data_IF_200144863611
#
_entry.id   IF_200144863611
#
_cell.length_a   1.000
_cell.length_b   1.000
_cell.length_c   1.000
_cell.angle_alpha   90.00
_cell.angle_beta   90.00
_cell.angle_gamma   90.00
#
_symmetry.space_group_name_H-M   'P 1'
#
loop_
_entity.id
_entity.type
_entity.pdbx_description
1 polymer ?
#
# COMPACT_ATOMS: atom_id res chain seq x y z
N UNK A 1 33.14 -2.42 -31.64
CA UNK A 1 32.33 -2.24 -31.47
C UNK A 1 31.57 -4.08 -31.70
N UNK A 2 32.33 -5.04 -31.65
CA UNK A 2 31.61 -6.43 -32.68
C UNK A 2 31.74 -7.45 -31.60
N UNK A 3 32.36 -7.26 -30.55
CA UNK A 3 32.30 -8.19 -29.42
C UNK A 3 30.20 -8.17 -29.09
N UNK A 4 29.66 -7.02 -28.70
CA UNK A 4 28.41 -6.57 -28.47
C UNK A 4 27.47 -7.79 -29.36
N UNK A 5 28.03 -7.75 -30.66
CA UNK A 5 26.88 -7.99 -31.82
C UNK A 5 26.79 -9.53 -31.44
N UNK A 6 27.79 -10.45 -31.11
CA UNK A 6 27.95 -12.12 -30.75
C UNK A 6 27.23 -12.51 -29.90
N UNK A 7 27.24 -11.67 -28.77
CA UNK A 7 26.39 -11.62 -27.31
C UNK A 7 24.71 -11.81 -27.62
N UNK A 8 24.28 -10.80 -28.29
CA UNK A 8 23.12 -10.52 -28.90
C UNK A 8 22.20 -11.42 -30.16
N UNK A 9 23.76 -11.66 -30.90
CA UNK A 9 23.28 -12.58 -31.83
C UNK A 9 23.08 -14.26 -31.42
N UNK A 10 23.57 -14.45 -29.97
CA UNK A 10 23.62 -15.98 -28.94
C UNK A 10 22.15 -15.66 -28.69
N UNK A 11 21.57 -14.38 -27.90
CA UNK A 11 20.70 -14.23 -27.31
C UNK A 11 19.19 -14.45 -28.31
N UNK A 12 19.40 -13.70 -29.69
CA UNK A 12 18.66 -14.21 -30.66
C UNK A 12 18.50 -15.28 -31.11
N UNK A 13 19.42 -16.42 -31.30
CA UNK A 13 19.47 -17.89 -31.31
C UNK A 13 18.88 -18.61 -30.72
N UNK A 14 18.99 -18.34 -29.45
CA UNK A 14 18.77 -19.22 -28.30
C UNK A 14 18.24 -18.83 -26.89
N UNK A 15 17.34 -17.99 -27.26
CA UNK A 15 16.41 -17.31 -26.60
C UNK A 15 15.11 -18.27 -25.34
N UNK A 16 14.55 -19.02 -26.58
CA UNK A 16 14.30 -20.56 -26.27
C UNK A 16 14.68 -21.57 -24.83
N UNK A 17 15.96 -21.82 -25.43
CA UNK A 17 16.79 -22.64 -24.52
C UNK A 17 17.11 -22.34 -23.27
N UNK A 18 18.00 -20.86 -23.29
CA UNK A 18 17.83 -19.54 -22.31
C UNK A 18 16.88 -19.85 -21.29
N UNK A 19 15.88 -19.46 -21.92
CA UNK A 19 14.04 -19.40 -21.17
C UNK A 19 13.81 -20.22 -20.22
N UNK A 20 14.24 -22.17 -20.56
CA UNK A 20 13.47 -22.76 -19.90
C UNK A 20 14.83 -23.10 -19.50
N UNK A 21 15.90 -23.44 -19.43
CA UNK A 21 16.93 -23.42 -18.06
C UNK A 21 16.79 -22.10 -17.04
N UNK A 22 16.44 -20.89 -17.40
CA UNK A 22 15.99 -19.82 -16.01
C UNK A 22 14.51 -20.40 -15.76
N UNK A 23 13.65 -20.90 -16.39
CA UNK A 23 12.45 -21.47 -15.92
C UNK A 23 12.94 -22.48 -14.76
N UNK A 24 13.19 -23.46 -15.16
CA UNK A 24 13.84 -24.60 -14.55
C UNK A 24 14.35 -24.16 -13.22
N UNK A 25 15.38 -23.36 -13.03
CA UNK A 25 16.02 -22.47 -12.05
C UNK A 25 15.22 -21.52 -11.16
N UNK A 26 14.24 -20.97 -11.57
CA UNK A 26 13.27 -20.48 -10.66
C UNK A 26 12.24 -20.78 -10.20
N UNK A 27 12.13 -22.25 -10.82
CA UNK A 27 10.69 -23.40 -10.06
C UNK A 27 11.61 -24.24 -9.01
N UNK A 28 12.69 -23.92 -8.86
CA UNK A 28 13.45 -24.68 -7.79
C UNK A 28 14.61 -23.66 -6.44
N UNK A 29 14.83 -22.68 -7.07
CA UNK A 29 15.67 -21.94 -6.38
C UNK A 29 14.83 -21.03 -5.03
N UNK A 30 15.60 -21.33 -4.05
CA UNK A 30 14.57 -21.06 -2.64
C UNK A 30 14.35 -19.69 -2.27
N UNK A 31 15.54 -18.60 -3.56
CA UNK A 31 14.67 -17.23 -3.45
C UNK A 31 13.90 -17.35 -4.30
N UNK A 32 13.01 -17.99 -4.80
CA UNK A 32 11.97 -17.43 -6.10
C UNK A 32 10.73 -18.55 -5.83
N UNK A 33 10.68 -18.82 -4.44
CA UNK A 33 9.45 -19.62 -3.87
C UNK A 33 7.46 -19.29 -4.49
N UNK A 34 7.62 -17.97 -4.95
CA UNK A 34 6.31 -17.38 -5.58
C UNK A 34 6.27 -18.24 -7.01
N UNK A 35 7.42 -18.81 -7.99
CA UNK A 35 7.62 -18.79 -9.11
C UNK A 35 6.99 -20.68 -8.70
N UNK A 36 7.56 -21.21 -7.86
CA UNK A 36 7.68 -22.59 -7.63
C UNK A 36 6.83 -23.56 -7.96
N UNK A 37 5.59 -22.92 -8.35
CA UNK A 37 3.95 -23.46 -8.61
C UNK A 37 3.47 -23.07 -9.91
N UNK A 38 4.19 -22.33 -10.61
CA UNK A 38 3.88 -21.35 -11.90
C UNK A 38 3.95 -22.29 -13.59
N UNK A 39 3.46 -22.48 -14.21
CA UNK A 39 3.59 -23.72 -14.99
C UNK A 39 4.97 -23.12 -15.80
N UNK A 40 5.56 -23.93 -16.65
CA UNK A 40 6.72 -23.36 -17.61
C UNK A 40 6.58 -22.64 -18.75
N UNK A 41 4.43 -22.79 -19.37
CA UNK A 41 4.06 -22.84 -20.31
C UNK A 41 3.98 -20.78 -20.10
N UNK A 42 4.25 -20.58 -18.89
CA UNK A 42 3.67 -19.12 -18.69
C UNK A 42 5.35 -18.40 -18.26
N UNK A 43 6.01 -19.18 -18.07
CA UNK A 43 7.45 -18.82 -17.45
C UNK A 43 8.22 -19.06 -18.64
N UNK A 44 8.64 -19.44 -19.25
CA UNK A 44 9.23 -19.13 -20.63
C UNK A 44 9.33 -18.04 -21.98
N UNK A 45 7.82 -18.25 -21.94
CA UNK A 45 7.46 -16.81 -22.78
C UNK A 45 7.33 -15.54 -22.09
N UNK A 46 7.85 -15.47 -20.70
CA UNK A 46 7.92 -14.26 -19.68
C UNK A 46 9.19 -13.56 -20.13
N UNK A 47 10.55 -14.98 -20.21
CA UNK A 47 11.90 -14.58 -20.27
C UNK A 47 12.09 -14.33 -21.65
N UNK A 48 11.27 -14.73 -22.44
CA UNK A 48 12.01 -14.76 -24.42
C UNK A 48 11.13 -13.63 -24.62
N UNK A 49 10.37 -12.88 -23.99
CA UNK A 49 9.66 -11.32 -23.94
C UNK A 49 10.65 -10.54 -24.04
N UNK A 50 11.05 -10.28 -22.64
CA UNK A 50 12.44 -10.01 -21.54
C UNK A 50 13.46 -9.65 -22.82
N UNK A 51 14.25 -10.78 -23.31
CA UNK A 51 15.57 -11.44 -24.30
C UNK A 51 15.08 -10.94 -24.73
N UNK A 52 13.81 -10.67 -25.94
CA UNK A 52 13.39 -9.76 -27.09
C UNK A 52 13.41 -8.20 -26.92
N UNK A 53 13.57 -7.70 -25.40
CA UNK A 53 13.20 -6.27 -25.58
C UNK A 53 14.73 -5.88 -24.75
N UNK A 54 15.47 -7.15 -24.27
CA UNK A 54 17.21 -6.38 -23.71
C UNK A 54 17.63 -6.18 -25.17
N UNK A 55 17.14 -6.93 -26.14
CA UNK A 55 18.17 -6.90 -27.64
C UNK A 55 17.81 -5.23 -28.42
N UNK A 56 16.60 -4.80 -27.86
CA UNK A 56 15.70 -3.56 -28.44
C UNK A 56 16.66 -2.30 -27.70
N UNK A 57 16.54 -2.68 -26.52
CA UNK A 57 17.35 -2.06 -25.37
C UNK A 57 18.96 -1.62 -25.93
N UNK A 58 19.54 -2.87 -26.12
CA UNK A 58 20.99 -3.00 -26.57
C UNK A 58 21.28 -2.31 -27.53
N UNK A 59 20.52 -1.90 -28.92
CA UNK A 59 21.17 -1.36 -29.84
C UNK A 59 20.40 0.31 -29.56
N UNK A 60 19.78 0.66 -28.76
CA UNK A 60 19.35 1.88 -28.41
C UNK A 60 20.31 2.77 -28.25
N UNK A 61 20.71 3.86 -28.66
CA UNK A 61 20.97 5.13 -28.17
C UNK A 61 21.17 5.21 -26.56
N UNK A 62 19.43 5.68 -26.26
CA UNK A 62 19.38 5.72 -24.74
C UNK A 62 18.51 4.23 -24.10
N UNK A 63 19.70 3.38 -23.88
CA UNK A 63 18.69 2.17 -23.56
C UNK A 63 17.42 2.38 -22.43
N UNK A 64 18.08 3.25 -21.62
CA UNK A 64 17.09 3.17 -20.03
C UNK A 64 15.78 4.03 -20.79
N UNK A 65 15.40 4.85 -21.55
CA UNK A 65 14.01 5.36 -22.24
C UNK A 65 13.73 4.34 -23.26
N UNK A 66 14.02 3.75 -23.77
CA UNK A 66 13.39 2.85 -24.79
C UNK A 66 12.96 1.43 -24.32
N UNK A 67 12.99 1.18 -22.85
CA UNK A 67 12.77 -0.04 -22.39
C UNK A 67 12.03 0.21 -21.26
N UNK A 68 11.84 1.62 -20.84
CA UNK A 68 10.66 2.34 -19.31
C UNK A 68 9.50 1.40 -19.52
N UNK A 69 8.57 1.81 -20.70
CA UNK A 69 7.64 1.38 -20.71
C UNK A 69 6.99 -0.10 -20.32
N UNK A 70 8.47 -1.08 -20.92
CA UNK A 70 8.29 -2.48 -21.18
C UNK A 70 8.56 -3.17 -19.71
N UNK A 71 9.15 -2.35 -18.78
CA UNK A 71 9.48 -2.59 -17.52
C UNK A 71 8.29 -2.02 -16.38
N UNK A 72 7.94 -1.41 -17.28
CA UNK A 72 6.20 -0.67 -16.25
C UNK A 72 5.26 -2.05 -16.35
N UNK A 73 4.96 -2.68 -17.56
CA UNK A 73 4.08 -3.50 -17.86
C UNK A 73 4.55 -4.25 -17.49
N UNK A 74 5.81 -5.08 -17.18
CA UNK A 74 6.46 -6.08 -16.68
C UNK A 74 5.97 -6.41 -15.60
N UNK A 75 6.20 -4.81 -14.54
CA UNK A 75 6.08 -5.28 -13.06
C UNK A 75 4.88 -5.05 -12.58
N UNK A 76 3.68 -5.00 -13.27
CA UNK A 76 2.35 -4.93 -13.26
C UNK A 76 1.98 -6.30 -13.47
N UNK A 77 2.64 -6.75 -14.37
CA UNK A 77 2.21 -8.11 -14.48
C UNK A 77 2.81 -9.13 -13.30
N UNK A 78 4.15 -8.81 -12.88
CA UNK A 78 4.26 -9.91 -11.64
C UNK A 78 3.96 -9.05 -10.44
N UNK A 79 3.39 -7.69 -10.12
CA UNK A 79 2.33 -7.32 -8.98
C UNK A 79 1.67 -8.13 -8.73
N UNK A 80 0.62 -8.16 -10.13
CA UNK A 80 -0.78 -8.64 -10.14
C UNK A 80 -0.85 -10.14 -9.91
N UNK A 81 0.25 -10.67 -10.51
CA UNK A 81 0.94 -12.14 -9.82
C UNK A 81 0.82 -12.56 -8.89
N UNK A 82 0.99 -11.47 -7.98
CA UNK A 82 1.44 -11.20 -6.17
C UNK A 82 3.00 -11.69 -6.27
N UNK A 83 3.61 -11.86 -7.19
CA UNK A 83 4.95 -11.86 -6.52
C UNK A 83 6.03 -10.81 -6.14
N UNK A 84 6.30 -10.87 -4.79
CA UNK A 84 7.10 -9.93 -4.08
C UNK A 84 8.07 -9.60 -4.55
N UNK A 85 8.54 -8.10 -4.53
CA UNK A 85 9.35 -7.42 -5.16
C UNK A 85 10.65 -8.26 -5.14
N UNK A 86 11.55 -8.82 -4.26
CA UNK A 86 12.68 -9.37 -4.02
C UNK A 86 12.98 -10.37 -4.83
N UNK A 87 11.59 -11.34 -4.92
CA UNK A 87 12.23 -12.28 -5.60
C UNK A 87 11.95 -12.22 -7.39
N UNK A 88 11.06 -11.14 -7.94
CA UNK A 88 11.22 -10.37 -9.08
C UNK A 88 12.55 -9.96 -9.65
N UNK A 89 13.44 -9.43 -8.20
CA UNK A 89 14.45 -8.49 -8.66
C UNK A 89 15.43 -9.95 -9.26
N UNK A 90 15.16 -11.04 -7.81
CA UNK A 90 15.95 -12.21 -8.02
C UNK A 90 15.86 -12.90 -9.45
N UNK A 91 14.66 -13.10 -9.90
CA UNK A 91 14.39 -13.15 -11.18
C UNK A 91 14.91 -13.07 -12.43
N UNK A 92 15.02 -11.35 -12.17
CA UNK A 92 15.81 -10.95 -13.10
C UNK A 92 17.30 -10.70 -13.39
N UNK A 93 18.27 -11.59 -11.94
CA UNK A 93 19.22 -11.78 -11.72
C UNK A 93 19.64 -13.09 -12.32
N UNK A 94 19.12 -13.81 -12.16
CA UNK A 94 18.70 -15.45 -12.77
C UNK A 94 19.18 -15.49 -14.10
N UNK A 95 18.30 -14.37 -15.09
CA UNK A 95 17.84 -14.48 -16.43
C UNK A 95 19.41 -13.77 -17.23
N UNK A 96 19.80 -12.52 -16.39
CA UNK A 96 21.31 -12.10 -16.29
C UNK A 96 22.23 -13.49 -16.25
N UNK A 97 22.40 -14.24 -15.59
CA UNK A 97 23.30 -15.17 -14.99
C UNK A 97 23.07 -16.93 -16.29
N UNK A 98 21.86 -16.78 -16.92
CA UNK A 98 21.71 -17.63 -17.95
C UNK A 98 22.07 -16.90 -19.12
N UNK A 99 22.02 -16.30 -19.40
CA UNK A 99 22.51 -15.46 -20.72
C UNK A 99 23.86 -15.84 -20.62
N UNK A 100 24.87 -15.45 -19.30
CA UNK A 100 26.33 -15.57 -19.10
C UNK A 100 26.79 -17.18 -19.42
N UNK A 101 25.64 -17.48 -18.60
CA UNK A 101 26.01 -18.95 -18.39
C UNK A 101 26.57 -19.96 -20.16
N UNK A 102 25.48 -19.29 -20.92
CA UNK A 102 25.15 -20.10 -21.82
C UNK A 102 26.14 -19.52 -23.07
N UNK A 103 26.72 -18.29 -22.79
CA UNK A 103 27.86 -17.45 -23.85
C UNK A 103 28.81 -18.45 -23.25
N UNK A 104 28.88 -19.02 -22.03
CA UNK A 104 30.40 -19.17 -21.84
C UNK A 104 30.38 -20.82 -22.10
N UNK A 105 29.50 -21.26 -22.26
CA UNK A 105 29.32 -22.95 -22.59
C UNK A 105 29.53 -22.89 -24.12
N UNK A 106 28.67 -22.13 -24.93
CA UNK A 106 28.98 -22.46 -26.13
C UNK A 106 30.60 -22.06 -26.63
N UNK A 107 31.40 -21.57 -25.88
CA UNK A 107 32.88 -20.81 -26.46
C UNK A 107 33.08 -19.82 -27.16
N UNK A 108 32.11 -18.91 -26.90
CA UNK A 108 32.10 -17.80 -27.88
C UNK A 108 33.06 -16.91 -28.17
N UNK A 109 33.89 -16.89 -26.87
CA UNK A 109 35.09 -15.96 -26.77
C UNK A 109 36.75 -16.89 -26.65
N UNK A 110 37.10 -17.38 -27.70
CA UNK A 110 38.16 -18.05 -27.43
C UNK A 110 39.40 -17.34 -27.84
N UNK A 111 39.97 -16.66 -28.23
CA UNK A 111 40.44 -15.48 -28.60
C UNK A 111 40.94 -14.34 -27.67
N UNK A 112 41.82 -14.25 -27.15
CA UNK A 112 42.41 -12.60 -26.67
C UNK A 112 41.35 -11.39 -27.07
N UNK A 113 41.43 -10.98 -28.16
CA UNK A 113 40.47 -10.03 -28.60
C UNK A 113 38.84 -10.41 -28.38
N UNK A 114 38.91 -11.67 -28.64
CA UNK A 114 37.33 -11.93 -27.95
C UNK A 114 36.76 -11.68 -26.63
N UNK A 115 37.98 -11.89 -25.72
CA UNK A 115 38.11 -12.01 -24.31
C UNK A 115 37.66 -10.79 -24.20
N UNK A 116 38.23 -9.91 -24.44
CA UNK A 116 38.37 -8.02 -24.53
C UNK A 116 36.86 -7.45 -24.80
N UNK A 117 36.49 -8.48 -25.80
CA UNK A 117 34.69 -7.75 -26.11
C UNK A 117 33.88 -8.47 -25.38
N UNK A 118 34.23 -9.92 -24.85
CA UNK A 118 33.47 -10.27 -23.84
C UNK A 118 33.06 -9.69 -22.83
N UNK A 119 34.97 -8.80 -22.21
CA UNK A 119 33.82 -8.13 -20.79
C UNK A 119 32.93 -6.57 -21.60
N UNK A 120 33.15 -5.97 -22.57
CA UNK A 120 32.70 -4.84 -22.61
C UNK A 120 31.27 -5.49 -23.22
N UNK A 121 30.99 -6.34 -23.50
CA UNK A 121 29.27 -6.99 -23.58
C UNK A 121 28.77 -7.23 -22.45
N UNK A 122 29.51 -7.90 -21.28
CA UNK A 122 29.44 -8.15 -19.64
C UNK A 122 28.78 -7.25 -18.88
N UNK A 123 29.86 -5.84 -19.36
CA UNK A 123 29.24 -4.26 -18.50
C UNK A 123 28.09 -3.84 -18.99
N UNK A 124 28.15 -4.02 -20.47
CA UNK A 124 26.64 -3.55 -21.35
C UNK A 124 25.48 -4.11 -20.36
N UNK A 125 25.81 -5.72 -20.98
CA UNK A 125 24.53 -6.04 -19.72
C UNK A 125 24.10 -5.73 -18.87
N UNK A 126 24.55 -5.83 -18.01
CA UNK A 126 24.76 -5.49 -16.60
C UNK A 126 24.00 -4.05 -16.60
N UNK A 127 24.34 -3.15 -16.91
CA UNK A 127 24.01 -2.24 -17.16
C UNK A 127 22.63 -1.94 -17.68
N UNK A 128 22.06 -2.88 -18.15
CA UNK A 128 20.52 -2.79 -18.95
C UNK A 128 20.10 -3.93 -17.75
N UNK A 129 20.39 -4.51 -17.35
CA UNK A 129 19.49 -5.49 -16.09
C UNK A 129 19.63 -4.42 -15.15
N UNK A 130 20.33 -3.49 -14.66
CA UNK A 130 21.02 -2.63 -13.65
C UNK A 130 19.60 -1.72 -13.78
N UNK A 131 19.29 -0.73 -14.83
CA UNK A 131 18.41 -0.19 -15.35
C UNK A 131 16.91 -0.63 -15.42
N UNK A 132 17.31 -2.38 -15.67
CA UNK A 132 15.52 -3.19 -15.23
C UNK A 132 15.21 -3.57 -14.21
N UNK A 133 16.12 -3.63 -13.10
CA UNK A 133 15.86 -3.74 -11.98
C UNK A 133 15.39 -2.53 -10.86
N UNK A 134 15.90 -1.22 -11.68
CA UNK A 134 15.70 0.03 -11.25
C UNK A 134 14.50 0.77 -11.48
N UNK A 135 14.06 0.37 -12.69
CA UNK A 135 12.40 0.75 -13.07
C UNK A 135 11.56 -0.61 -12.48
N UNK A 136 11.88 -1.72 -12.43
CA UNK A 136 11.21 -2.44 -11.72
C UNK A 136 10.51 -2.34 -10.28
N UNK A 137 11.48 -1.71 -9.66
CA UNK A 137 11.56 -1.13 -8.09
C UNK A 137 10.86 -0.01 -8.09
N UNK A 138 11.28 0.79 -9.14
CA UNK A 138 10.57 2.14 -9.03
C UNK A 138 8.82 2.09 -9.20
N UNK A 139 8.45 0.90 -10.22
CA UNK A 139 7.36 0.59 -10.80
C UNK A 139 6.35 0.00 -9.09
N UNK A 140 6.70 -1.31 -8.63
CA UNK A 140 6.29 -2.08 -7.44
C UNK A 140 6.34 -0.87 -6.28
N UNK A 141 7.32 0.21 -6.13
CA UNK A 141 6.60 0.94 -5.12
C UNK A 141 5.87 2.30 -5.26
N UNK A 142 5.48 2.50 -6.45
CA UNK A 142 5.00 2.86 -7.36
C UNK A 142 3.42 2.13 -7.22
N UNK A 143 2.78 0.87 -7.26
CA UNK A 143 2.15 0.25 -7.50
C UNK A 143 1.57 0.07 -5.67
N UNK A 144 2.47 -0.49 -4.87
CA UNK A 144 2.21 -0.50 -3.44
C UNK A 144 2.08 0.83 -2.76
N UNK A 145 2.20 2.21 -3.44
CA UNK A 145 2.02 3.27 -3.16
C UNK A 145 0.30 3.47 -3.42
N UNK A 146 -0.07 2.90 -4.93
CA UNK A 146 -1.24 3.38 -5.36
C UNK A 146 -1.75 2.48 -4.32
N UNK A 147 -2.07 1.19 -4.10
CA UNK A 147 -2.66 0.36 -3.18
C UNK A 147 -3.37 0.82 -1.51
N UNK A 148 -2.02 1.11 -1.32
CA UNK A 148 -1.51 1.51 0.22
C UNK A 148 -3.00 2.95 -0.07
N UNK A 149 -2.74 3.90 -0.70
CA UNK A 149 -3.41 5.12 -0.44
C UNK A 149 -5.14 5.08 -1.02
N UNK A 150 -5.46 3.81 -1.89
CA UNK A 150 -7.28 3.65 -2.14
C UNK A 150 -7.50 2.84 -0.76
N UNK A 151 -6.73 2.11 0.04
CA UNK A 151 -7.14 1.51 0.98
C UNK A 151 -7.07 2.37 2.44
N UNK A 152 -6.52 3.94 2.06
CA UNK A 152 -6.46 4.57 3.21
C UNK A 152 -7.35 5.42 2.64
N UNK A 153 -7.64 6.08 1.60
CA UNK A 153 -9.20 6.35 1.08
C UNK A 153 -10.37 6.35 1.43
N UNK A 154 -10.67 4.80 2.03
CA UNK A 154 -11.65 4.79 2.50
C UNK A 154 -11.32 4.71 4.14
N UNK A 155 -10.80 5.34 5.05
CA UNK A 155 -10.41 5.70 6.20
C UNK A 155 -10.46 6.91 6.40
N UNK A 156 -9.58 8.12 5.39
CA UNK A 156 -9.88 9.39 4.85
C UNK A 156 -11.71 9.49 4.93
N UNK A 157 -12.32 8.80 3.81
CA UNK A 157 -13.59 9.10 3.67
C UNK A 157 -14.30 8.91 5.01
N UNK A 158 -14.14 8.00 5.91
CA UNK A 158 -15.07 7.71 7.22
C UNK A 158 -14.65 9.05 8.53
N UNK A 159 -13.32 9.32 8.06
CA UNK A 159 -12.63 11.19 8.58
C UNK A 159 -13.40 12.44 8.13
N UNK A 160 -13.92 12.36 7.25
CA UNK A 160 -14.28 13.05 6.65
C UNK A 160 -13.21 13.89 5.95
N UNK A 161 -12.12 13.76 6.13
CA UNK A 161 -10.95 14.04 5.84
C UNK A 161 -10.56 13.90 3.74
N UNK A 162 -10.61 15.50 3.45
CA UNK A 162 -10.44 15.52 1.95
C UNK A 162 -9.12 14.67 1.59
N UNK A 163 -8.39 14.56 0.60
CA UNK A 163 -7.11 14.18 0.36
C UNK A 163 -6.48 15.13 -0.22
N UNK A 164 -7.28 16.27 -0.69
CA UNK A 164 -7.09 17.71 -1.10
C UNK A 164 -7.00 18.57 -0.01
N UNK A 165 -7.33 18.59 0.94
CA UNK A 165 -7.32 19.79 2.47
C UNK A 165 -8.55 20.64 2.09
N UNK A 166 -9.32 20.19 1.28
CA UNK A 166 -10.66 20.94 1.36
C UNK A 166 -11.13 20.79 2.16
N UNK A 167 -11.80 21.98 2.91
CA UNK A 167 -12.51 22.41 4.24
C UNK A 167 -13.49 21.67 3.96
N UNK A 168 -13.68 20.27 4.90
CA UNK A 168 -14.70 19.37 5.17
C UNK A 168 -14.94 19.67 6.83
N UNK A 169 -14.41 20.68 7.37
CA UNK A 169 -14.45 20.88 8.73
C UNK A 169 -16.25 22.04 8.80
N UNK A 170 -17.15 22.64 7.89
CA UNK A 170 -18.35 22.69 8.16
C UNK A 170 -19.18 21.60 7.97
N UNK A 171 -19.07 20.37 7.41
CA UNK A 171 -19.85 19.21 7.55
C UNK A 171 -19.90 18.58 9.28
N UNK A 172 -18.53 18.55 9.39
CA UNK A 172 -18.52 17.88 10.50
C UNK A 172 -19.21 18.54 11.55
N UNK A 173 -19.07 20.22 11.46
CA UNK A 173 -19.70 21.06 12.44
C UNK A 173 -20.84 21.36 12.64
N UNK A 174 -21.91 20.57 11.27
CA UNK A 174 -23.21 21.00 11.15
C UNK A 174 -23.51 19.83 11.75
N UNK A 175 -22.87 18.63 11.24
CA UNK A 175 -23.61 16.89 11.91
C UNK A 175 -23.85 16.93 13.36
N UNK A 176 -22.15 17.16 13.96
CA UNK A 176 -22.45 17.00 15.23
C UNK A 176 -23.46 18.41 15.95
N UNK A 177 -23.77 19.58 15.63
CA UNK A 177 -24.54 20.05 15.80
C UNK A 177 -26.08 19.61 15.90
N UNK A 178 -26.34 19.23 14.71
CA UNK A 178 -27.40 18.57 14.73
C UNK A 178 -27.86 17.54 15.93
N UNK A 179 -26.65 16.49 15.77
CA UNK A 179 -26.71 15.29 16.79
C UNK A 179 -26.97 15.94 18.57
N UNK A 180 -26.03 16.69 18.64
CA UNK A 180 -26.36 17.23 20.17
C UNK A 180 -27.43 17.79 20.72
N UNK A 181 -27.59 19.00 19.23
CA UNK A 181 -29.27 19.55 19.07
C UNK A 181 -30.42 18.41 19.74
N UNK A 182 -30.38 17.01 18.62
CA UNK A 182 -31.09 15.91 19.03
C UNK A 182 -30.95 15.00 20.50
N UNK A 183 -29.85 14.92 20.88
CA UNK A 183 -29.40 14.15 22.07
C UNK A 183 -30.41 15.09 23.52
N UNK A 184 -30.22 16.62 23.10
CA UNK A 184 -30.20 17.55 24.41
C UNK A 184 -31.76 17.40 24.17
N UNK A 185 -32.67 17.68 23.47
CA UNK A 185 -34.19 17.59 23.20
C UNK A 185 -34.62 16.54 23.31
N UNK A 186 -33.72 14.84 22.97
CA UNK A 186 -34.16 14.15 23.71
C UNK A 186 -34.36 13.89 24.90
N UNK A 187 -32.91 14.06 25.42
CA UNK A 187 -33.14 14.27 26.86
C UNK A 187 -34.05 15.06 27.71
N UNK A 188 -34.41 16.68 27.73
CA UNK A 188 -35.45 17.01 28.01
C UNK A 188 -36.39 16.39 27.93
N UNK A 189 -37.00 15.61 26.66
CA UNK A 189 -38.39 15.04 26.62
C UNK A 189 -38.32 14.07 27.75
N UNK A 190 -37.46 12.80 27.83
CA UNK A 190 -37.63 11.91 28.55
C UNK A 190 -37.52 12.73 30.20
N UNK A 191 -36.80 13.27 30.35
CA UNK A 191 -36.30 13.68 31.63
C UNK A 191 -37.84 14.68 32.07
N UNK A 192 -38.09 15.46 31.57
CA UNK A 192 -39.32 16.66 31.76
C UNK A 192 -40.76 15.95 31.81
N UNK A 193 -40.65 15.30 30.80
CA UNK A 193 -42.08 14.97 30.01
C UNK A 193 -43.11 13.71 30.93
N UNK A 194 -41.59 12.72 30.47
CA UNK A 194 -41.85 11.20 30.56
C UNK A 194 -41.68 10.62 31.81
N UNK A 195 -40.80 11.26 33.01
CA UNK A 195 -40.13 11.03 34.07
C UNK A 195 -39.90 9.98 34.02
N UNK A 196 -38.65 8.94 32.95
CA UNK A 196 -38.56 7.78 32.69
C UNK A 196 -36.92 7.98 33.08
N UNK A 197 -36.20 6.86 33.64
CA UNK A 197 -34.73 6.43 32.91
C UNK A 197 -34.34 5.91 32.26
N UNK A 198 -34.97 5.94 30.96
CA UNK A 198 -35.03 4.99 29.69
C UNK A 198 -34.00 4.79 29.33
N UNK A 199 -33.39 3.94 28.45
CA UNK A 199 -32.20 3.34 27.95
C UNK A 199 -31.73 3.99 26.52
N UNK A 200 -32.10 5.09 26.40
CA UNK A 200 -32.22 6.13 25.22
C UNK A 200 -30.63 6.80 25.25
N UNK A 201 -29.95 7.14 26.12
CA UNK A 201 -28.54 6.98 26.33
C UNK A 201 -27.26 6.36 25.38
N UNK A 202 -27.63 5.13 25.22
CA UNK A 202 -26.82 4.67 24.03
C UNK A 202 -27.22 5.37 22.42
N UNK A 203 -27.93 5.92 22.54
CA UNK A 203 -27.67 7.33 20.90
C UNK A 203 -26.79 8.30 21.29
N UNK A 204 -26.31 8.65 22.63
CA UNK A 204 -25.21 9.90 22.78
C UNK A 204 -23.75 9.12 23.04
N UNK A 205 -23.55 7.81 22.70
CA UNK A 205 -22.47 7.08 22.14
C UNK A 205 -22.39 7.70 20.79
N UNK A 206 -23.45 7.63 19.74
CA UNK A 206 -22.67 8.09 18.40
C UNK A 206 -22.44 9.70 17.91
N UNK A 207 -22.53 10.82 18.78
CA UNK A 207 -21.89 12.17 18.60
C UNK A 207 -20.52 11.98 19.36
N UNK A 208 -20.35 10.78 20.75
CA UNK A 208 -19.27 10.54 21.79
C UNK A 208 -18.18 10.29 20.47
N UNK A 209 -18.89 8.43 19.63
CA UNK A 209 -17.63 8.33 19.07
C UNK A 209 -17.29 9.08 17.86
N UNK A 210 -18.01 9.77 17.11
CA UNK A 210 -17.51 10.65 15.89
C UNK A 210 -17.22 11.30 16.59
N UNK A 211 -17.34 12.39 17.71
CA UNK A 211 -15.89 13.29 17.95
C UNK A 211 -15.01 13.01 18.04
N UNK A 212 -14.21 12.17 18.98
CA UNK A 212 -13.47 11.10 18.86
C UNK A 212 -12.30 10.89 17.49
N UNK A 213 -13.30 10.45 16.27
CA UNK A 213 -13.11 10.34 15.30
C UNK A 213 -12.57 11.30 14.84
N UNK A 214 -13.07 12.85 14.64
CA UNK A 214 -13.31 14.01 13.97
C UNK A 214 -11.62 15.01 14.69
N UNK A 215 -12.23 14.64 15.36
CA UNK A 215 -11.26 15.61 16.76
C UNK A 215 -10.56 15.31 16.88
N UNK A 216 -10.18 13.99 17.14
CA UNK A 216 -8.99 13.20 18.58
C UNK A 216 -8.94 13.92 19.52
N UNK A 217 -7.81 14.29 20.18
CA UNK A 217 -8.39 14.89 21.84
C UNK A 217 -8.85 15.38 21.82
N UNK A 218 -8.87 16.61 21.24
CA UNK A 218 -10.45 17.86 21.44
C UNK A 218 -11.36 17.45 21.57
N UNK A 219 -12.31 16.12 20.48
CA UNK A 219 -13.00 15.53 20.92
C UNK A 219 -13.68 14.83 22.18
N UNK A 220 -12.86 14.50 22.98
CA UNK A 220 -12.93 13.77 24.40
C UNK A 220 -13.95 15.06 25.11
N UNK A 221 -13.72 16.56 24.63
CA UNK A 221 -14.23 17.31 25.44
C UNK A 221 -16.00 17.46 24.98
N UNK A 222 -16.49 17.07 23.84
CA UNK A 222 -17.75 16.79 23.44
C UNK A 222 -18.52 15.70 24.51
N UNK A 223 -17.74 14.47 24.73
CA UNK A 223 -17.83 13.29 25.35
C UNK A 223 -18.11 13.62 26.83
N UNK A 224 -17.52 14.90 27.73
CA UNK A 224 -17.54 15.00 29.10
C UNK A 224 -18.29 16.22 28.67
N UNK A 225 -18.81 16.84 28.12
CA UNK A 225 -20.11 18.03 27.96
C UNK A 225 -21.21 17.31 28.10
N UNK A 226 -21.83 15.88 27.32
CA UNK A 226 -22.89 15.14 27.43
C UNK A 226 -23.15 14.58 28.84
N UNK A 227 -22.02 14.29 29.26
CA UNK A 227 -21.92 13.37 30.22
C UNK A 227 -22.53 14.12 31.68
N UNK A 228 -21.83 15.54 31.79
CA UNK A 228 -22.08 16.64 32.83
C UNK A 228 -23.74 17.21 32.22
N UNK A 229 -24.11 17.32 30.90
CA UNK A 229 -25.71 17.79 30.98
C UNK A 229 -26.49 16.52 31.14
N UNK A 230 -26.17 15.55 30.84
CA UNK A 230 -26.68 14.26 31.64
C UNK A 230 -27.50 14.31 33.13
N UNK A 231 -25.96 13.86 33.60
CA UNK A 231 -25.98 14.30 35.29
C UNK A 231 -26.98 16.01 35.58
N UNK A 232 -26.61 16.58 35.46
CA UNK A 232 -27.36 18.09 35.33
C UNK A 232 -28.67 18.01 35.01
N UNK A 233 -29.18 17.38 34.21
CA UNK A 233 -30.55 16.98 33.54
C UNK A 233 -31.09 16.10 34.58
N UNK A 234 -30.73 14.94 35.17
CA UNK A 234 -31.29 14.26 36.07
C UNK A 234 -31.57 14.93 37.58
N UNK A 235 -30.69 15.69 38.05
CA UNK A 235 -30.32 16.26 39.65
C UNK A 235 -31.55 17.12 39.19
N UNK A 236 -31.89 18.15 37.85
CA UNK A 236 -32.93 19.22 37.83
C UNK A 236 -34.41 18.73 37.76
N UNK A 237 -34.47 16.93 36.91
CA UNK A 237 -36.38 16.77 36.86
C UNK A 237 -36.33 15.40 37.26
N UNK A 238 -34.92 14.92 37.79
CA UNK A 238 -35.28 13.47 38.23
C UNK A 238 -35.35 13.17 39.79
N UNK A 239 -35.21 13.90 40.49
CA UNK A 239 -35.29 14.03 41.93
C UNK A 239 -35.47 13.21 43.18
N UNK A 240 -35.95 11.60 42.35
CA UNK A 240 -36.99 10.60 43.01
C UNK A 240 -36.28 9.68 42.65
N UNK A 241 -35.34 9.45 41.43
CA UNK A 241 -34.37 8.05 40.85
C UNK A 241 -33.12 7.91 41.21
N UNK A 242 -32.49 6.53 40.87
CA UNK A 242 -30.82 6.77 41.10
C UNK A 242 -30.01 7.12 40.51
N UNK A 243 -29.35 7.87 41.07
CA UNK A 243 -28.21 8.48 39.86
C UNK A 243 -27.03 7.87 39.58
N UNK A 244 -26.98 6.55 40.39
CA UNK A 244 -25.91 5.70 39.81
C UNK A 244 -26.00 5.40 38.15
N UNK A 245 -26.90 5.30 37.83
CA UNK A 245 -27.29 4.79 36.32
C UNK A 245 -26.64 6.03 35.51
N UNK A 246 -27.28 7.57 35.60
CA UNK A 246 -26.29 8.57 34.69
C UNK A 246 -25.04 8.52 34.99
N UNK A 247 -24.33 8.46 36.16
CA UNK A 247 -23.12 8.96 36.78
C UNK A 247 -22.20 7.47 35.95
N UNK A 248 -22.68 6.20 36.01
CA UNK A 248 -21.93 5.11 35.30
C UNK A 248 -21.85 5.34 33.38
N UNK A 249 -23.30 6.01 32.82
CA UNK A 249 -23.11 6.52 31.43
C UNK A 249 -22.18 7.68 31.23
N UNK A 250 -22.21 8.76 31.85
CA UNK A 250 -21.16 9.42 31.81
C UNK A 250 -19.66 8.71 31.92
N UNK A 251 -19.36 8.20 32.70
CA UNK A 251 -18.58 7.77 33.04
C UNK A 251 -17.83 6.82 31.60
N UNK A 252 -19.05 5.90 31.06
CA UNK A 252 -18.59 5.40 29.25
C UNK A 252 -18.38 6.25 28.49
N UNK A 253 -19.31 7.37 28.59
CA UNK A 253 -18.92 8.66 27.62
C UNK A 253 -17.49 9.35 27.64
N UNK A 254 -16.85 9.39 28.67
CA UNK A 254 -15.70 9.33 28.48
C UNK A 254 -14.70 8.77 28.92
N UNK A 255 -15.14 7.26 28.75
CA UNK A 255 -14.15 6.13 28.60
C UNK A 255 -14.26 5.69 26.80
N UNK A 256 -15.31 5.89 26.08
CA UNK A 256 -15.01 5.60 24.94
C UNK A 256 -14.94 6.70 23.99
N UNK A 257 -15.05 7.95 24.31
CA UNK A 257 -14.37 9.37 23.94
C UNK A 257 -12.97 9.21 23.83
N UNK A 258 -12.45 8.87 24.93
CA UNK A 258 -10.98 8.79 25.39
C UNK A 258 -10.46 7.65 24.71
N UNK A 259 -10.33 6.29 24.53
CA UNK A 259 -10.36 5.53 23.81
C UNK A 259 -10.29 5.85 22.10
N UNK A 260 -11.58 5.99 21.90
CA UNK A 260 -11.75 6.40 20.66
C UNK A 260 -10.98 7.94 19.90
N UNK A 261 -10.50 9.00 20.75
CA UNK A 261 -9.68 9.78 20.11
C UNK A 261 -7.59 9.04 20.07
N UNK A 262 -8.11 8.00 21.25
CA UNK A 262 -6.26 7.93 21.37
C UNK A 262 -6.45 6.86 19.55
N UNK A 263 -7.11 6.26 19.42
CA UNK A 263 -7.07 5.48 18.52
C UNK A 263 -7.01 6.14 16.88
N UNK A 264 -7.82 7.35 17.20
CA UNK A 264 -8.02 8.24 15.95
C UNK A 264 -6.31 8.96 15.48
N UNK A 265 -6.37 9.03 17.05
CA UNK A 265 -4.24 9.75 17.21
C UNK A 265 -3.41 8.96 16.75
N UNK A 266 -3.77 7.80 17.25
CA UNK A 266 -2.71 6.59 16.38
C UNK A 266 -2.75 6.47 15.14
N UNK A 267 -3.94 5.99 14.62
CA UNK A 267 -4.11 6.06 13.28
C UNK A 267 -3.55 7.30 12.32
N UNK A 268 -3.49 8.22 12.57
CA UNK A 268 -3.28 9.34 12.35
C UNK A 268 -1.59 9.73 11.96
N UNK A 269 -0.98 9.54 12.88
CA UNK A 269 0.51 8.97 12.42
C UNK A 269 0.97 8.19 12.28
N UNK A 270 0.59 6.84 12.50
CA UNK A 270 0.56 5.41 11.35
C UNK A 270 0.83 5.90 10.12
N UNK A 271 -0.64 7.06 9.38
CA UNK A 271 -0.85 7.56 7.95
C UNK A 271 0.29 8.65 7.89
N UNK A 272 0.67 9.26 8.71
CA UNK A 272 1.74 10.23 8.43
C UNK A 272 3.21 9.74 7.82
N UNK A 273 4.09 8.82 9.06
CA UNK A 273 4.64 7.87 8.69
C UNK A 273 4.86 6.90 7.48
N UNK A 274 4.11 6.50 7.19
CA UNK A 274 3.73 5.46 5.83
C UNK A 274 3.83 6.79 4.44
N UNK A 275 3.01 8.07 4.49
CA UNK A 275 2.98 8.96 3.72
C UNK A 275 4.54 9.54 3.42
N UNK A 276 5.19 9.63 4.31
CA UNK A 276 6.56 10.34 4.88
C UNK A 276 7.93 9.26 4.17
N UNK A 277 7.83 7.74 4.90
CA UNK A 277 8.47 6.87 4.03
C UNK A 277 8.07 6.67 2.61
N UNK A 278 7.38 6.98 2.40
CA UNK A 278 6.69 7.34 0.76
C UNK A 278 7.16 8.69 -0.43
N UNK A 279 7.75 9.16 0.42
CA UNK A 279 8.41 10.35 -0.17
C UNK A 279 9.78 10.12 -0.22
#
# INVERSE_FOLDING_TARGET
MTGSLKLIALIEKHADPIARAWAKDVRRNPRTASYHNMPEEKLVPLAVRFYDNFRKMFYADKPAETSREFFFQYAEEQYTTKIPLHEAIYALILMRRHIWLYAEFQVIFITAVEQKQAVDSLVRTILMFDYAITFLSQSYQGLIRGELNDRLALLNMIRLESPLGTRLSPYRTAIMTILLIGSFLLTYYYHAVMGSNVIFTHLFYIPVVLSGIWWKRTGIVVAAILGIFLILSHLVFLGGTPLSDDVVRAAMFLVIGTVVAFLSEGITSAEEIYRLNAM
#
